data_IF_761033708760
#
_entry.id   IF_761033708760
#
_cell.length_a   1.000
_cell.length_b   1.000
_cell.length_c   1.000
_cell.angle_alpha   90.00
_cell.angle_beta   90.00
_cell.angle_gamma   90.00
#
_symmetry.space_group_name_H-M   'P 1'
#
loop_
_entity.id
_entity.type
_entity.pdbx_description
1 polymer ?
#
# COMPACT_ATOMS: atom_id res chain seq x y z
N UNK A 1 14.17 -17.56 -25.70
CA UNK A 1 13.20 -17.24 -24.90
C UNK A 1 12.24 -17.17 -25.72
N UNK A 2 11.77 -18.36 -25.51
CA UNK A 2 10.15 -18.81 -26.43
C UNK A 2 8.77 -18.41 -26.15
N UNK A 3 7.87 -17.56 -26.25
CA UNK A 3 6.58 -17.52 -25.69
C UNK A 3 6.27 -18.32 -24.51
N UNK A 4 6.37 -19.77 -24.99
CA UNK A 4 6.34 -20.93 -24.30
C UNK A 4 6.84 -21.04 -23.12
N UNK A 5 8.25 -20.25 -22.82
CA UNK A 5 9.02 -20.64 -21.85
C UNK A 5 8.53 -19.22 -20.66
N UNK A 6 7.50 -18.64 -20.85
CA UNK A 6 7.34 -17.21 -19.95
C UNK A 6 5.77 -17.98 -19.29
N UNK A 7 6.11 -18.72 -18.09
CA UNK A 7 5.40 -18.80 -17.13
C UNK A 7 4.55 -17.73 -16.28
N UNK A 8 3.15 -17.78 -16.45
CA UNK A 8 2.65 -16.46 -15.50
C UNK A 8 2.41 -16.87 -14.23
N UNK A 9 2.97 -15.94 -13.31
CA UNK A 9 3.02 -15.87 -11.55
C UNK A 9 1.98 -15.69 -10.59
N UNK A 10 0.61 -15.31 -11.88
CA UNK A 10 -0.74 -15.13 -11.54
C UNK A 10 -1.06 -14.07 -12.21
N UNK A 11 -2.53 -13.51 -11.52
CA UNK A 11 -3.51 -12.26 -11.61
C UNK A 11 -3.22 -11.04 -10.79
N UNK A 12 -2.73 -11.23 -9.77
CA UNK A 12 -2.76 -10.26 -8.60
C UNK A 12 -2.36 -8.94 -9.07
N UNK A 13 -3.14 -7.98 -8.79
CA UNK A 13 -2.72 -6.17 -8.88
C UNK A 13 -1.33 -5.90 -8.41
N UNK A 14 -0.71 -4.97 -8.90
CA UNK A 14 0.71 -4.43 -8.59
C UNK A 14 0.33 -4.08 -7.06
N UNK A 15 -0.80 -3.20 -6.84
CA UNK A 15 -1.23 -2.25 -5.86
C UNK A 15 -1.73 -3.55 -4.21
N UNK A 16 -1.89 -4.73 -4.79
CA UNK A 16 -2.14 -5.99 -3.71
C UNK A 16 -0.74 -6.39 -3.42
N UNK A 17 0.24 -5.90 -3.58
CA UNK A 17 1.96 -6.56 -3.82
C UNK A 17 1.92 -5.44 -2.89
N UNK A 18 1.86 -3.85 -3.61
CA UNK A 18 2.23 -2.89 -2.16
C UNK A 18 1.12 -2.80 -0.79
N UNK A 19 -0.06 -3.27 -0.44
CA UNK A 19 -0.68 -3.33 0.46
C UNK A 19 -0.03 -4.66 1.67
N UNK A 20 0.60 -5.65 0.56
CA UNK A 20 1.24 -6.78 1.34
C UNK A 20 2.61 -6.23 2.10
N UNK A 21 3.61 -5.24 1.34
CA UNK A 21 4.85 -4.97 1.46
C UNK A 21 4.47 -4.03 2.69
N UNK A 22 3.81 -3.13 2.93
CA UNK A 22 2.95 -2.52 4.16
C UNK A 22 3.20 -3.22 4.81
N UNK A 23 2.14 -4.15 4.86
CA UNK A 23 1.91 -5.38 6.28
C UNK A 23 3.16 -6.25 6.77
N UNK A 24 4.08 -6.31 5.42
CA UNK A 24 5.43 -7.05 5.82
C UNK A 24 6.32 -5.94 6.73
N UNK A 25 6.36 -5.02 6.33
CA UNK A 25 7.37 -3.79 7.12
C UNK A 25 6.89 -3.20 8.45
N UNK A 26 5.67 -3.43 8.65
CA UNK A 26 4.45 -3.07 9.86
C UNK A 26 5.18 -3.17 10.86
N UNK A 27 5.67 -3.68 11.18
CA UNK A 27 6.42 -3.90 12.95
C UNK A 27 7.31 -3.25 13.12
N UNK A 28 8.26 -2.38 11.94
CA UNK A 28 8.90 -1.12 12.16
C UNK A 28 8.20 0.37 12.81
N UNK A 29 8.92 0.75 14.07
CA UNK A 29 7.69 1.72 14.51
C UNK A 29 7.91 2.92 13.85
N UNK A 30 8.61 3.47 13.00
CA UNK A 30 9.49 4.89 11.79
C UNK A 30 8.54 4.53 10.88
N UNK A 31 7.83 3.58 9.90
CA UNK A 31 7.14 3.52 8.99
C UNK A 31 5.49 4.04 9.49
N UNK A 32 5.22 5.43 8.43
CA UNK A 32 3.89 5.89 8.80
C UNK A 32 3.16 5.67 7.34
N UNK A 33 2.03 6.00 7.16
CA UNK A 33 1.53 5.89 6.00
C UNK A 33 0.09 6.82 5.88
N UNK A 34 0.69 7.70 4.74
CA UNK A 34 -0.16 8.75 4.34
C UNK A 34 -1.21 8.71 3.42
N UNK A 35 -2.28 9.26 2.58
CA UNK A 35 -2.82 9.48 2.06
C UNK A 35 -4.15 10.18 1.92
N UNK A 36 -4.26 10.27 0.61
CA UNK A 36 -5.12 11.39 0.05
C UNK A 36 -6.36 11.05 -0.67
N UNK A 37 -7.27 10.81 0.25
CA UNK A 37 -8.65 9.83 0.03
C UNK A 37 -8.50 8.10 -0.92
N UNK A 38 -7.42 7.77 -0.98
CA UNK A 38 -6.50 6.60 -1.66
C UNK A 38 -7.08 5.25 -1.18
N UNK A 39 -6.95 5.40 0.27
CA UNK A 39 -6.82 4.16 0.97
C UNK A 39 -7.55 2.62 0.76
N UNK A 40 -8.20 2.89 -0.01
CA UNK A 40 -8.94 1.34 -0.25
C UNK A 40 -8.14 1.09 -1.13
N UNK A 41 -8.13 2.18 -2.66
CA UNK A 41 -7.47 1.43 -3.51
C UNK A 41 -5.92 1.22 -3.31
N UNK A 42 -5.28 1.29 -2.54
CA UNK A 42 -3.93 1.05 -1.66
C UNK A 42 -3.71 -0.55 -1.24
N UNK A 43 -5.23 -1.06 -1.07
CA UNK A 43 -4.88 -2.10 -0.15
C UNK A 43 -4.39 -1.94 0.91
N UNK A 44 -4.45 -0.97 1.84
CA UNK A 44 -3.68 -0.57 3.03
C UNK A 44 -4.39 -0.96 4.74
N UNK A 45 -5.85 -1.67 4.13
CA UNK A 45 -6.81 -1.98 5.33
C UNK A 45 -6.21 -2.37 6.52
N UNK A 46 -5.73 -3.47 6.61
CA UNK A 46 -4.53 -4.06 7.47
C UNK A 46 -4.48 -2.65 8.57
N UNK A 47 -2.97 -2.46 7.75
CA UNK A 47 -2.13 -1.73 8.41
C UNK A 47 -3.04 -0.25 9.36
N UNK A 48 -4.07 0.41 8.38
CA UNK A 48 -4.49 0.82 8.76
C UNK A 48 -5.37 0.50 10.66
N UNK A 49 -6.13 -0.52 10.49
CA UNK A 49 -6.86 -1.71 11.81
C UNK A 49 -5.36 -1.73 12.38
N UNK A 50 -4.31 -2.27 11.78
CA UNK A 50 -3.19 -2.50 13.12
C UNK A 50 -2.51 -1.53 13.68
N UNK A 51 -2.80 -0.20 13.39
CA UNK A 51 -1.70 0.73 13.33
C UNK A 51 -2.24 2.33 13.24
N UNK A 52 -3.40 2.22 13.49
CA UNK A 52 -4.40 3.21 13.41
C UNK A 52 -3.86 4.89 13.71
N UNK A 53 -2.63 5.01 14.56
CA UNK A 53 -1.91 6.19 15.40
C UNK A 53 -0.82 6.36 14.23
N UNK A 54 -0.06 5.64 13.55
CA UNK A 54 0.44 5.86 12.19
C UNK A 54 -0.07 5.73 11.01
N UNK A 55 -1.10 6.10 10.93
CA UNK A 55 -1.97 6.11 9.50
C UNK A 55 -2.50 7.29 9.95
N UNK A 56 -2.32 8.39 8.70
CA UNK A 56 -3.28 9.97 8.22
C UNK A 56 -3.60 9.61 6.68
N UNK A 57 -4.75 10.29 6.92
CA UNK A 57 -5.62 10.97 5.86
C UNK A 57 -5.84 12.10 5.76
N UNK A 58 -5.07 12.84 4.86
CA UNK A 58 -5.08 14.32 4.42
C UNK A 58 -6.33 14.56 3.60
N UNK A 59 -7.67 13.75 3.28
CA UNK A 59 -8.20 14.30 2.03
C UNK A 59 -7.97 14.56 0.79
N UNK A 60 -8.69 15.47 -0.08
CA UNK A 60 -8.19 15.21 -1.37
C UNK A 60 -7.15 16.32 -1.30
N UNK A 61 -6.16 16.22 -0.53
CA UNK A 61 -5.27 17.54 -0.67
C UNK A 61 -3.42 16.81 -0.84
N UNK A 62 -3.45 16.41 -1.90
CA UNK A 62 -1.98 15.65 -2.55
C UNK A 62 -0.86 16.74 -2.36
N UNK A 63 -0.80 17.87 -2.57
CA UNK A 63 0.12 19.03 -2.82
C UNK A 63 0.45 19.43 -0.99
N UNK A 64 -0.78 18.92 -0.17
CA UNK A 64 -0.08 19.50 1.45
C UNK A 64 0.27 17.93 1.53
N UNK A 65 0.17 17.07 1.35
CA UNK A 65 0.52 15.30 1.84
C UNK A 65 1.85 15.28 1.32
N UNK A 66 2.95 15.82 0.37
CA UNK A 66 4.31 16.47 -0.46
C UNK A 66 4.71 17.00 0.18
N UNK A 67 4.22 17.74 0.82
CA UNK A 67 4.78 19.02 1.73
C UNK A 67 5.00 19.95 0.93
#
# INVERSE_FOLDING_TARGET
MKIQDIQSTGKKATRDGFGAGIDAISHREEIIVLTADLAGSLKIANFIRDYPERYFQVGIAEANMMG
#
